data_IF_102117086003
#
_entry.id   IF_102117086003
#
_cell.length_a   1.000
_cell.length_b   1.000
_cell.length_c   1.000
_cell.angle_alpha   90.00
_cell.angle_beta   90.00
_cell.angle_gamma   90.00
#
_symmetry.space_group_name_H-M   'P 1'
#
loop_
_entity.id
_entity.type
_entity.pdbx_description
1 polymer ?
#
# COMPACT_ATOMS: atom_id res chain seq x y z
N UNK A 1 1.15 -17.24 -3.18
CA UNK A 1 -0.39 -16.63 -3.01
C UNK A 1 -1.41 -18.34 -3.41
N UNK A 2 -1.48 -18.85 -4.11
CA UNK A 2 -2.12 -19.87 -4.48
C UNK A 2 -3.12 -20.42 -3.52
N UNK A 3 -3.13 -20.90 -2.39
CA UNK A 3 -3.50 -21.59 -1.21
C UNK A 3 -4.88 -20.14 -0.07
N UNK A 4 -4.10 -19.36 -0.51
CA UNK A 4 -4.54 -17.94 -0.38
C UNK A 4 -6.28 -17.48 -1.74
N UNK A 5 -5.69 -17.72 -2.38
CA UNK A 5 -6.73 -17.50 -4.01
C UNK A 5 -7.49 -18.41 -3.72
N UNK A 6 -7.49 -19.73 -3.69
CA UNK A 6 -8.14 -20.70 -3.30
C UNK A 6 -9.39 -20.60 -1.95
N UNK A 7 -8.66 -20.64 -1.26
CA UNK A 7 -9.27 -20.55 -0.18
C UNK A 7 -10.26 -19.04 0.33
N UNK A 8 -9.90 -17.66 -0.16
CA UNK A 8 -10.20 -16.62 0.28
C UNK A 8 -10.71 -15.79 -0.71
N UNK A 9 -12.14 -15.13 -0.39
CA UNK A 9 -12.33 -14.12 -1.57
C UNK A 9 -11.97 -13.17 -1.75
N UNK A 10 -11.03 -12.43 -0.50
CA UNK A 10 -10.22 -11.24 -0.45
C UNK A 10 -9.23 -11.34 0.56
N UNK A 11 -8.11 -11.27 0.17
CA UNK A 11 -7.03 -10.92 0.93
C UNK A 11 -6.50 -9.52 1.11
N UNK A 12 -6.07 -9.12 2.62
CA UNK A 12 -5.42 -8.39 2.97
C UNK A 12 -4.20 -8.38 3.22
N UNK A 13 -3.36 -8.36 2.38
CA UNK A 13 -1.57 -7.93 2.96
C UNK A 13 -1.12 -6.82 3.76
N UNK A 14 -1.02 -6.93 5.55
CA UNK A 14 -0.94 -5.68 5.85
C UNK A 14 1.09 -5.56 5.08
N UNK A 15 1.42 -4.07 4.79
CA UNK A 15 2.95 -4.33 4.52
C UNK A 15 3.55 -3.40 5.57
N UNK A 16 4.93 -3.00 5.73
CA UNK A 16 5.95 -2.01 6.55
C UNK A 16 5.62 -0.84 5.69
N UNK A 17 6.27 0.43 6.48
CA UNK A 17 5.53 1.63 5.59
C UNK A 17 6.37 1.96 4.44
N UNK A 18 5.66 2.33 3.36
CA UNK A 18 6.38 2.13 2.02
C UNK A 18 7.53 2.99 1.92
N UNK A 19 8.50 3.86 2.64
CA UNK A 19 9.59 5.11 2.25
C UNK A 19 10.70 4.10 2.97
N UNK A 20 10.63 3.57 4.00
CA UNK A 20 11.14 2.54 4.88
C UNK A 20 12.13 1.10 4.55
N UNK A 21 11.10 0.49 3.55
CA UNK A 21 11.64 -0.81 2.97
C UNK A 21 11.61 -0.78 1.65
N UNK A 22 12.34 -1.86 1.12
CA UNK A 22 12.55 -2.07 0.05
C UNK A 22 11.13 -3.30 -0.35
N UNK A 23 10.46 -3.70 0.69
CA UNK A 23 10.23 -5.08 0.37
C UNK A 23 8.24 -4.69 0.11
N UNK A 24 7.98 -3.37 0.14
CA UNK A 24 6.68 -3.27 -0.27
C UNK A 24 6.32 -2.70 -1.71
N UNK A 25 7.52 -3.01 -2.24
CA UNK A 25 7.27 -3.03 -3.53
C UNK A 25 7.10 -4.47 -3.72
N UNK A 26 7.99 -5.52 -3.87
CA UNK A 26 8.02 -6.53 -3.64
C UNK A 26 6.80 -7.36 -3.22
N UNK A 27 6.06 -6.84 -2.10
CA UNK A 27 4.59 -7.31 -1.49
C UNK A 27 3.73 -6.88 -2.53
N UNK A 28 3.75 -5.68 -3.21
CA UNK A 28 2.61 -4.94 -4.45
C UNK A 28 2.61 -5.43 -5.46
N UNK A 29 4.02 -6.48 -5.97
CA UNK A 29 3.96 -7.32 -6.97
C UNK A 29 2.79 -8.11 -7.14
N UNK A 30 2.74 -8.93 -5.82
CA UNK A 30 1.73 -9.94 -6.01
C UNK A 30 0.27 -9.12 -5.29
N UNK A 31 0.27 -8.07 -5.21
CA UNK A 31 -1.37 -8.22 -5.26
C UNK A 31 -2.17 -7.33 -6.65
N UNK A 32 -3.41 -7.55 -6.31
CA UNK A 32 -3.96 -6.43 -7.82
C UNK A 32 -3.97 -4.95 -7.41
N UNK A 33 -4.24 -4.75 -5.97
CA UNK A 33 -4.34 -3.24 -5.94
C UNK A 33 -3.61 -3.06 -4.40
N UNK A 34 -3.47 -2.07 -4.59
CA UNK A 34 -2.81 -1.00 -3.47
C UNK A 34 -3.55 -0.04 -2.94
N UNK A 35 -3.82 -0.08 -1.26
CA UNK A 35 -4.27 1.22 -0.82
C UNK A 35 -3.49 1.65 0.49
N UNK A 36 -2.87 3.24 -0.06
CA UNK A 36 -2.04 3.78 1.29
C UNK A 36 -2.69 4.59 1.91
N UNK A 37 -2.22 3.93 3.63
CA UNK A 37 -2.64 4.56 4.97
C UNK A 37 -1.86 5.87 4.73
N UNK A 38 -2.65 7.00 5.36
CA UNK A 38 -2.15 8.17 5.63
C UNK A 38 -2.37 8.93 6.74
N UNK A 39 -1.70 8.90 7.79
CA UNK A 39 -1.79 9.37 9.10
C UNK A 39 -2.52 10.77 8.99
N UNK A 40 -3.58 10.96 9.62
CA UNK A 40 -4.06 12.72 9.25
C UNK A 40 -2.74 13.28 10.40
N UNK A 41 -2.68 14.72 9.94
CA UNK A 41 -1.73 15.82 10.00
C UNK A 41 -0.72 15.30 10.69
N UNK A 42 -0.21 14.67 10.29
CA UNK A 42 1.02 13.88 10.72
C UNK A 42 1.84 14.01 9.44
N UNK A 43 1.57 13.46 8.42
CA UNK A 43 2.20 12.83 6.92
C UNK A 43 2.39 14.50 6.17
N UNK A 44 3.63 15.03 5.86
CA UNK A 44 3.83 15.71 4.66
C UNK A 44 3.79 15.60 3.70
N UNK A 45 3.05 16.64 2.77
CA UNK A 45 2.81 16.31 1.02
C UNK A 45 4.07 15.80 0.91
N UNK A 46 5.03 16.14 0.50
CA UNK A 46 6.40 15.77 -0.04
C UNK A 46 6.89 14.41 0.24
N UNK A 47 6.49 13.81 1.29
CA UNK A 47 6.47 12.70 1.70
C UNK A 47 6.08 11.68 0.82
N UNK A 48 4.10 12.03 0.86
CA UNK A 48 3.46 11.16 0.57
C UNK A 48 3.33 11.19 -1.43
N UNK A 49 3.85 11.99 -1.80
CA UNK A 49 4.65 12.15 -3.34
C UNK A 49 5.62 11.21 -3.34
N UNK A 50 6.52 10.97 -2.61
CA UNK A 50 7.57 10.24 -2.73
C UNK A 50 6.65 8.87 -2.46
N UNK A 51 6.63 8.49 -1.47
CA UNK A 51 5.76 7.29 -1.10
C UNK A 51 4.89 6.76 -2.49
N UNK A 52 3.73 7.45 -2.63
CA UNK A 52 3.12 7.24 -4.19
C UNK A 52 3.91 6.94 -5.50
N UNK A 53 4.97 7.53 -5.57
CA UNK A 53 6.10 7.09 -6.75
C UNK A 53 6.55 5.78 -7.01
N UNK A 54 7.03 5.32 -5.09
CA UNK A 54 7.46 3.82 -4.61
C UNK A 54 6.33 3.08 -5.33
N UNK A 55 5.05 2.81 -5.34
CA UNK A 55 3.89 2.26 -5.83
C UNK A 55 3.88 1.88 -7.28
N UNK A 56 3.45 0.91 -8.11
CA UNK A 56 2.95 1.32 -9.25
C UNK A 56 1.70 1.75 -9.65
N UNK A 57 1.70 3.01 -10.30
CA UNK A 57 0.27 3.93 -10.48
C UNK A 57 -0.82 2.69 -10.97
N UNK A 58 -0.83 2.14 -11.81
CA UNK A 58 -2.15 1.35 -11.92
C UNK A 58 -2.32 0.59 -10.71
N UNK A 59 -1.79 0.10 -10.40
CA UNK A 59 -2.49 -0.71 -8.56
C UNK A 59 -2.78 0.62 -7.65
N UNK A 60 -2.09 1.64 -7.59
CA UNK A 60 -2.64 2.57 -6.67
C UNK A 60 -4.08 2.70 -6.50
N UNK A 61 -5.09 2.03 -5.77
CA UNK A 61 -5.89 2.34 -5.65
C UNK A 61 -6.78 3.45 -5.22
N UNK A 62 -6.14 4.24 -4.24
CA UNK A 62 -6.55 5.56 -3.43
C UNK A 62 -5.54 5.75 -2.14
N UNK A 63 -5.83 6.24 -1.25
CA UNK A 63 -5.46 6.82 -0.20
C UNK A 63 -6.54 6.81 0.88
N UNK A 64 -6.47 6.05 2.23
CA UNK A 64 -7.17 6.19 3.42
C UNK A 64 -6.79 7.41 4.39
N UNK A 65 -7.05 8.44 4.58
CA UNK A 65 -7.02 9.15 5.38
C UNK A 65 -7.31 9.13 7.12
N UNK A 66 -6.74 8.80 7.98
CA UNK A 66 -6.98 8.01 9.30
C UNK A 66 -6.40 8.82 10.14
N UNK A 67 -7.20 8.72 11.47
CA UNK A 67 -6.87 9.35 12.63
C UNK A 67 -7.53 10.46 12.49
N UNK A 68 -8.67 11.41 11.27
CA UNK A 68 -9.24 12.20 11.38
C UNK A 68 -10.25 12.65 12.67
#
# INVERSE_FOLDING_TARGET
>A
MSWCHEAFKLIIVDSPPVLCFSDTQLISASCDGVLMVVRAQQAKRGLLEKSARQVDARKLLGLVYNGV
#
